data_IF_265592769565
#
_entry.id   IF_265592769565
#
_cell.length_a   1.000
_cell.length_b   1.000
_cell.length_c   1.000
_cell.angle_alpha   90.00
_cell.angle_beta   90.00
_cell.angle_gamma   90.00
#
_symmetry.space_group_name_H-M   'P 1'
#
loop_
_entity.id
_entity.type
_entity.pdbx_description
1 polymer ?
#
# COMPACT_ATOMS: atom_id res chain seq x y z
N UNK A 1 -21.23 11.00 18.84
CA UNK A 1 -20.25 10.54 17.37
C UNK A 1 -19.08 11.53 17.87
N UNK A 2 -18.32 9.96 18.03
CA UNK A 2 -16.61 10.05 17.99
C UNK A 2 -15.81 9.47 16.76
N UNK A 3 -15.09 9.85 16.23
CA UNK A 3 -13.67 9.81 15.12
C UNK A 3 -12.90 8.76 15.65
N UNK A 4 -12.80 8.15 15.02
CA UNK A 4 -11.32 7.39 14.98
C UNK A 4 -10.11 7.12 13.81
N UNK A 5 -9.59 7.13 14.38
CA UNK A 5 -8.58 6.47 12.79
C UNK A 5 -7.43 5.19 13.39
N UNK A 6 -7.98 4.20 12.09
CA UNK A 6 -7.54 2.85 12.36
C UNK A 6 -5.60 2.91 11.89
N UNK A 7 -4.84 2.79 12.79
CA UNK A 7 -3.66 2.74 12.61
C UNK A 7 -2.96 1.25 12.49
N UNK A 8 -2.18 1.11 11.20
CA UNK A 8 -1.89 0.15 10.71
C UNK A 8 -0.69 -0.25 11.63
N UNK A 9 -0.09 -1.10 12.29
CA UNK A 9 1.14 -1.18 12.91
C UNK A 9 1.86 -1.93 11.64
N UNK A 10 2.87 -1.31 11.31
CA UNK A 10 4.05 -2.62 10.36
C UNK A 10 5.38 -1.96 10.40
N UNK A 11 5.93 -3.64 11.49
CA UNK A 11 7.37 -3.45 11.57
C UNK A 11 8.20 -3.44 10.21
N UNK A 12 7.92 -3.73 9.08
CA UNK A 12 8.51 -3.62 8.04
C UNK A 12 8.33 -2.18 7.41
N UNK A 13 7.52 -1.23 7.92
CA UNK A 13 7.21 0.05 6.87
C UNK A 13 7.82 0.88 7.79
N UNK A 14 8.38 2.56 7.36
CA UNK A 14 9.08 3.35 8.16
C UNK A 14 8.44 3.34 9.53
N UNK A 15 7.15 3.26 9.14
CA UNK A 15 6.42 4.09 10.26
C UNK A 15 4.64 3.42 10.49
N UNK A 16 4.12 3.62 11.68
CA UNK A 16 3.11 3.27 11.84
C UNK A 16 1.77 4.23 10.85
N UNK A 17 0.74 3.52 9.98
CA UNK A 17 0.03 4.80 9.11
C UNK A 17 -1.10 4.75 9.16
N UNK A 18 -1.70 5.89 9.62
CA UNK A 18 -3.15 5.68 9.27
C UNK A 18 -3.72 5.36 8.31
N UNK A 19 -4.61 4.23 8.07
CA UNK A 19 -5.02 3.98 7.07
C UNK A 19 -6.71 4.13 6.83
N UNK A 20 -7.72 4.86 7.71
CA UNK A 20 -8.62 4.93 7.73
C UNK A 20 -9.11 5.91 8.91
N UNK A 21 -10.31 6.60 8.56
CA UNK A 21 -11.16 7.86 9.29
C UNK A 21 -12.44 7.04 9.48
N UNK A 22 -13.08 6.89 10.12
CA UNK A 22 -14.59 6.59 10.37
C UNK A 22 -14.85 7.19 11.54
N UNK A 23 -16.17 8.06 11.45
CA UNK A 23 -16.81 8.59 12.56
C UNK A 23 -18.21 7.47 13.02
N UNK A 24 -17.88 7.21 14.24
CA UNK A 24 -18.96 6.22 15.03
C UNK A 24 -18.79 6.20 16.69
N UNK A 25 -19.95 5.85 17.01
CA UNK A 25 -20.54 6.35 18.20
C UNK A 25 -19.60 5.82 19.41
N UNK A 26 -19.70 4.15 19.19
CA UNK A 26 -18.15 3.51 19.85
C UNK A 26 -17.46 2.95 19.19
N UNK A 27 -16.33 2.95 19.57
CA UNK A 27 -14.78 1.71 18.96
C UNK A 27 -15.35 1.14 18.02
N UNK A 28 -14.38 1.00 16.64
CA UNK A 28 -14.55 -0.05 15.37
C UNK A 28 -14.77 -0.99 15.68
N UNK A 29 -14.80 -2.21 15.01
CA UNK A 29 -14.45 -3.36 15.11
C UNK A 29 -13.25 -3.75 14.91
N UNK A 30 -12.57 -4.40 15.72
CA UNK A 30 -10.89 -4.83 15.29
C UNK A 30 -10.40 -4.77 14.38
N UNK A 31 -9.60 -4.83 13.43
CA UNK A 31 -8.82 -5.30 12.70
C UNK A 31 -7.42 -5.85 13.10
N UNK A 32 -6.96 -6.83 12.13
CA UNK A 32 -6.11 -8.01 12.34
C UNK A 32 -4.63 -6.47 11.99
N UNK A 33 -3.60 -6.26 12.90
CA UNK A 33 -2.37 -5.86 12.72
C UNK A 33 -2.39 -3.96 13.05
N UNK A 34 -3.48 -3.82 13.54
CA UNK A 34 -3.68 -2.16 14.12
C UNK A 34 -4.32 -1.79 15.16
N UNK A 35 -4.58 -0.87 15.23
CA UNK A 35 -5.24 -0.33 16.33
C UNK A 35 -6.40 0.77 15.70
N UNK A 36 -7.62 1.16 16.78
CA UNK A 36 -8.76 1.96 16.70
C UNK A 36 -7.98 2.88 17.68
N UNK A 37 -7.58 4.29 17.43
CA UNK A 37 -7.28 5.75 18.14
C UNK A 37 -8.23 6.50 17.86
N UNK A 38 -9.02 6.81 18.95
CA UNK A 38 -9.84 8.08 19.16
C UNK A 38 -9.11 9.51 18.68
N UNK A 39 -9.61 9.94 18.09
CA UNK A 39 -8.81 11.29 17.64
C UNK A 39 -10.43 12.33 17.49
N UNK A 40 -11.61 12.32 18.60
CA UNK A 40 -12.20 12.87 18.34
C UNK A 40 -11.62 14.43 18.54
N UNK A 41 -10.96 14.59 19.15
CA UNK A 41 -10.11 16.11 19.67
C UNK A 41 -8.69 16.74 18.43
N UNK A 42 -8.98 15.69 17.57
CA UNK A 42 -7.66 16.18 16.89
C UNK A 42 -8.29 15.62 15.21
N UNK A 43 -9.03 16.88 14.54
CA UNK A 43 -9.66 16.56 13.50
C UNK A 43 -8.61 16.86 12.33
N UNK A 44 -7.41 17.13 12.57
CA UNK A 44 -6.30 17.37 11.53
C UNK A 44 -5.94 15.87 11.24
N UNK A 45 -5.92 15.00 11.70
CA UNK A 45 -5.56 13.65 11.24
C UNK A 45 -6.37 13.34 10.01
N UNK A 46 -5.49 13.34 9.05
CA UNK A 46 -5.53 12.57 7.66
C UNK A 46 -5.11 11.14 7.25
N UNK A 47 -5.89 10.47 6.69
CA UNK A 47 -5.06 9.25 5.64
C UNK A 47 -3.90 9.65 5.49
N UNK A 48 -3.26 8.58 5.39
CA UNK A 48 -1.34 8.41 5.32
C UNK A 48 -1.10 8.72 6.03
N UNK A 49 -1.42 9.91 7.20
CA UNK A 49 -0.30 10.45 8.28
C UNK A 49 0.49 9.83 9.54
N UNK A 50 1.72 9.36 9.45
CA UNK A 50 2.55 9.25 10.69
C UNK A 50 1.71 8.92 11.57
N UNK A 51 1.48 7.86 12.37
CA UNK A 51 1.23 7.51 13.85
C UNK A 51 2.30 7.45 14.68
N UNK A 52 2.96 7.33 15.26
CA UNK A 52 3.74 7.50 16.65
C UNK A 52 3.21 7.18 17.90
N UNK A 53 3.60 6.20 18.70
CA UNK A 53 2.87 5.89 20.45
C UNK A 53 4.26 5.70 21.55
N UNK A 54 3.55 6.38 22.48
CA UNK A 54 4.22 5.96 23.70
C UNK A 54 3.18 4.41 24.20
N UNK A 55 3.89 3.12 24.56
CA UNK A 55 3.66 1.85 24.82
C UNK A 55 2.08 1.33 24.33
N UNK A 56 1.58 1.98 23.39
CA UNK A 56 0.51 1.78 22.78
C UNK A 56 -0.65 2.60 22.89
N UNK A 57 -0.82 3.47 24.19
CA UNK A 57 -1.65 4.12 24.55
C UNK A 57 -1.68 5.66 24.16
N UNK A 58 -0.85 6.26 24.18
CA UNK A 58 -0.22 7.98 23.74
C UNK A 58 -0.09 8.01 22.41
N UNK A 59 -0.87 8.32 21.55
CA UNK A 59 -0.74 8.34 20.31
C UNK A 59 -0.28 9.70 19.71
N UNK A 60 0.37 10.12 18.44
CA UNK A 60 1.08 11.07 17.99
C UNK A 60 1.11 11.27 16.57
N UNK A 61 0.23 12.04 16.12
CA UNK A 61 -0.45 11.89 14.77
C UNK A 61 0.70 13.09 14.12
N UNK A 62 1.62 13.11 12.98
CA UNK A 62 1.76 13.82 11.77
C UNK A 62 1.92 14.01 10.26
N UNK A 63 2.47 14.75 9.60
CA UNK A 63 2.62 14.52 8.22
C UNK A 63 3.80 13.79 8.46
N UNK A 64 4.43 12.71 7.26
CA UNK A 64 5.22 11.72 7.08
C UNK A 64 6.03 13.41 6.33
N UNK A 65 7.33 12.90 6.27
CA UNK A 65 8.24 13.56 5.74
C UNK A 65 8.31 13.13 4.33
N UNK A 66 8.78 14.03 3.10
CA UNK A 66 9.47 13.48 2.16
C UNK A 66 10.51 12.13 1.85
N UNK A 67 11.33 12.49 2.69
CA UNK A 67 12.14 10.88 2.72
C UNK A 67 11.38 9.96 3.28
N UNK A 68 10.63 10.17 4.53
CA UNK A 68 9.73 8.93 4.99
C UNK A 68 8.35 8.36 4.00
N UNK A 69 7.69 9.05 3.24
CA UNK A 69 7.18 8.86 2.27
C UNK A 69 7.88 8.01 1.01
N UNK A 70 8.71 8.65 1.00
CA UNK A 70 9.82 8.14 -0.28
C UNK A 70 9.96 6.78 0.08
N UNK A 71 10.19 6.12 1.41
CA UNK A 71 10.57 5.03 2.16
C UNK A 71 9.37 4.64 1.64
N UNK A 72 8.47 4.84 2.54
CA UNK A 72 6.73 3.98 1.96
C UNK A 72 6.43 3.54 1.17
N UNK A 73 6.51 4.51 -0.49
CA UNK A 73 6.64 4.08 -1.78
C UNK A 73 7.42 2.70 -1.78
N UNK A 74 8.73 3.11 -1.63
CA UNK A 74 9.77 2.19 -2.39
C UNK A 74 8.81 0.73 -1.51
N UNK A 75 9.19 0.69 -0.17
CA UNK A 75 8.49 -0.83 0.88
C UNK A 75 6.91 -1.02 -0.35
N UNK A 76 6.26 -0.48 -0.85
CA UNK A 76 5.37 -0.88 -1.52
C UNK A 76 5.38 -1.40 -2.88
N UNK A 77 6.20 -0.62 -3.53
CA UNK A 77 6.78 -1.17 -4.84
C UNK A 77 7.11 -2.78 -4.90
N UNK A 78 8.31 -2.21 -3.65
CA UNK A 78 8.65 -3.96 -3.66
C UNK A 78 7.67 -4.88 -3.02
N UNK A 79 6.61 -4.97 -2.29
CA UNK A 79 5.58 -5.62 -2.08
C UNK A 79 4.69 -5.85 -3.21
N UNK A 80 4.34 -4.77 -4.14
CA UNK A 80 3.47 -5.32 -5.64
C UNK A 80 4.35 -6.00 -6.54
N UNK A 81 5.54 -5.59 -6.63
CA UNK A 81 6.68 -6.90 -7.59
C UNK A 81 7.13 -8.17 -6.91
N UNK A 82 7.10 -8.13 -5.58
CA UNK A 82 6.60 -9.97 -5.16
C UNK A 82 5.87 -10.49 -5.20
N UNK A 83 4.92 -9.77 -5.28
CA UNK A 83 3.15 -10.22 -5.24
C UNK A 83 3.28 -10.74 -6.80
N UNK A 84 3.50 -10.17 -7.74
CA UNK A 84 3.74 -10.39 -9.59
C UNK A 84 4.81 -11.18 -9.76
N UNK A 85 5.97 -11.16 -9.30
CA UNK A 85 6.75 -12.79 -9.34
C UNK A 85 6.26 -13.77 -8.95
N UNK A 86 5.86 -13.41 -7.03
CA UNK A 86 5.17 -14.85 -6.73
C UNK A 86 4.16 -15.44 -7.69
N UNK A 87 3.49 -14.48 -8.80
CA UNK A 87 2.49 -15.02 -9.47
C UNK A 87 2.91 -15.37 -10.61
N UNK A 88 3.89 -14.87 -11.23
CA UNK A 88 4.51 -15.33 -12.16
C UNK A 88 4.99 -17.05 -12.39
N UNK A 89 5.69 -16.93 -10.99
CA UNK A 89 6.51 -18.26 -10.93
C UNK A 89 5.52 -19.40 -11.00
N UNK A 90 3.56 -19.17 -10.51
CA UNK A 90 3.26 -20.29 -10.78
C UNK A 90 1.96 -20.21 -11.87
N UNK A 91 2.11 -18.93 -12.79
CA UNK A 91 1.38 -18.66 -13.62
C UNK A 91 2.84 -18.87 -14.87
N UNK A 92 3.32 -20.22 -15.42
CA UNK A 92 4.72 -19.89 -16.18
C UNK A 92 4.41 -19.56 -17.60
N UNK A 93 3.86 -18.20 -18.18
CA UNK A 93 3.10 -17.55 -18.98
C UNK A 93 4.61 -17.55 -19.83
N UNK A 94 5.54 -17.17 -19.30
CA UNK A 94 7.07 -16.47 -20.20
C UNK A 94 7.43 -17.64 -20.89
N UNK A 95 7.36 -19.20 -19.78
CA UNK A 95 8.02 -20.41 -20.72
C UNK A 95 7.33 -21.02 -21.39
N UNK A 96 5.33 -21.20 -21.36
CA UNK A 96 4.88 -21.49 -22.85
C UNK A 96 4.72 -20.08 -24.10
N UNK A 97 5.04 -19.11 -23.84
CA UNK A 97 5.30 -18.20 -24.68
C UNK A 97 6.96 -18.62 -25.84
N UNK A 98 7.83 -18.99 -24.61
CA UNK A 98 9.19 -19.20 -25.36
C UNK A 98 9.28 -20.36 -26.34
N UNK A 99 8.53 -21.39 -25.78
CA UNK A 99 8.58 -23.04 -25.84
C UNK A 99 7.43 -22.81 -27.00
N UNK A 100 6.65 -21.60 -27.45
CA UNK A 100 5.34 -21.67 -28.26
C UNK A 100 4.27 -21.92 -28.35
N UNK A 101 3.73 -22.66 -26.85
CA UNK A 101 2.53 -23.20 -26.62
C UNK A 101 1.43 -22.10 -26.20
N UNK A 102 1.93 -20.65 -25.62
CA UNK A 102 1.18 -20.09 -25.40
C UNK A 102 0.08 -19.91 -26.02
N UNK A 103 -1.34 -19.71 -25.32
CA UNK A 103 -2.55 -19.43 -26.40
C UNK A 103 -2.50 -17.75 -26.14
N UNK A 104 -3.07 -17.21 -27.37
CA UNK A 104 -3.38 -15.68 -27.84
C UNK A 104 -3.72 -14.86 -26.64
N UNK A 105 -4.45 -15.52 -25.94
CA UNK A 105 -4.76 -15.15 -24.58
C UNK A 105 -3.86 -14.60 -23.45
N UNK A 106 -2.98 -16.05 -23.41
CA UNK A 106 -1.87 -15.71 -22.52
C UNK A 106 -1.04 -15.15 -22.85
N UNK A 107 -0.43 -14.78 -24.05
CA UNK A 107 0.33 -14.09 -24.65
C UNK A 107 -0.08 -12.49 -24.28
N UNK A 108 -1.16 -11.83 -24.57
CA UNK A 108 -2.10 -11.21 -24.01
C UNK A 108 -1.40 -10.98 -22.51
N UNK A 109 -1.74 -11.71 -21.92
CA UNK A 109 -2.25 -11.43 -20.26
C UNK A 109 -0.24 -11.36 -19.67
N UNK A 110 0.88 -12.32 -20.61
CA UNK A 110 1.91 -12.27 -19.97
C UNK A 110 2.58 -10.15 -20.62
N UNK A 111 2.17 -9.96 -21.89
CA UNK A 111 2.06 -8.43 -22.26
C UNK A 111 1.83 -7.22 -21.19
N UNK A 112 0.15 -7.61 -20.60
CA UNK A 112 0.21 -6.92 -18.89
C UNK A 112 0.96 -6.94 -18.38
N UNK A 113 1.02 -8.17 -17.71
CA UNK A 113 1.82 -8.48 -16.87
C UNK A 113 3.38 -7.69 -17.02
N UNK A 114 4.13 -7.50 -18.11
CA UNK A 114 5.05 -6.83 -18.25
C UNK A 114 5.21 -5.18 -17.48
N UNK A 115 3.60 -4.83 -18.74
CA UNK A 115 3.78 -3.66 -18.97
C UNK A 115 2.97 -2.90 -16.89
N UNK A 116 2.40 -3.96 -16.27
CA UNK A 116 2.16 -3.87 -14.44
C UNK A 116 3.25 -3.71 -13.91
N UNK A 117 4.30 -4.33 -14.01
CA UNK A 117 5.78 -3.92 -13.37
C UNK A 117 6.86 -3.24 -13.42
N UNK A 118 6.38 -2.58 -15.34
CA UNK A 118 7.11 -1.30 -15.57
C UNK A 118 6.43 -0.19 -14.99
N UNK A 119 5.19 -0.45 -14.47
CA UNK A 119 4.67 0.56 -14.36
C UNK A 119 4.32 0.85 -12.64
N UNK A 120 4.56 -0.18 -11.77
CA UNK A 120 4.55 -0.21 -10.66
C UNK A 120 6.71 0.35 -10.63
N UNK A 121 7.13 -0.30 -10.99
CA UNK A 121 8.48 0.26 -10.85
C UNK A 121 9.08 2.00 -11.28
N UNK A 122 8.43 2.43 -12.39
CA UNK A 122 7.78 3.55 -12.89
C UNK A 122 7.05 4.81 -12.10
N UNK A 123 6.81 4.31 -10.65
CA UNK A 123 5.53 5.43 -9.95
C UNK A 123 6.77 6.91 -9.56
N UNK A 124 7.86 6.97 -9.11
CA UNK A 124 8.35 8.12 -9.10
C UNK A 124 8.61 8.93 -10.11
N UNK A 125 8.17 8.59 -11.20
CA UNK A 125 8.56 9.50 -12.20
C UNK A 125 6.67 10.04 -12.49
N UNK A 126 6.07 9.71 -11.71
CA UNK A 126 4.77 10.44 -11.78
C UNK A 126 4.32 11.60 -11.24
N UNK A 127 3.67 12.75 -11.88
CA UNK A 127 3.28 14.26 -10.88
C UNK A 127 2.53 14.04 -9.83
N UNK A 128 3.41 14.46 -8.55
CA UNK A 128 3.04 14.58 -7.48
C UNK A 128 3.49 13.61 -6.58
N UNK A 129 4.48 12.33 -6.93
CA UNK A 129 5.38 11.92 -6.14
C UNK A 129 6.60 12.39 -5.53
N UNK A 130 6.21 12.64 -4.18
CA UNK A 130 5.70 11.21 -3.64
C UNK A 130 4.23 11.11 -2.37
N UNK A 131 3.85 12.31 -2.60
CA UNK A 131 2.64 12.72 -1.98
C UNK A 131 1.76 11.91 -2.61
N UNK A 132 1.03 12.07 -4.09
CA UNK A 132 0.21 11.18 -4.64
C UNK A 132 0.87 10.51 -5.48
N UNK A 133 0.81 8.87 -5.68
CA UNK A 133 1.22 7.96 -6.44
C UNK A 133 -0.30 6.97 -7.01
N UNK A 134 -0.27 7.19 -8.19
CA UNK A 134 -1.41 6.54 -9.04
C UNK A 134 -0.68 5.10 -9.09
N UNK A 135 -1.17 3.97 -8.24
CA UNK A 135 -1.45 2.53 -8.48
C UNK A 135 -1.41 1.76 -9.55
N UNK A 136 -0.80 1.52 -10.70
CA UNK A 136 -1.28 0.44 -11.26
C UNK A 136 -1.56 -0.53 -10.87
N UNK A 137 -2.65 -1.02 -11.93
CA UNK A 137 -3.71 -2.17 -11.19
C UNK A 137 -2.98 -3.67 -12.05
N UNK A 138 -3.03 -4.34 -10.67
CA UNK A 138 -2.85 -5.41 -11.49
C UNK A 138 -3.61 -6.48 -12.46
N UNK A 139 -3.21 -6.79 -13.45
CA UNK A 139 -3.75 -7.60 -14.73
C UNK A 139 -4.69 -9.67 -14.46
N UNK A 140 -4.41 -9.57 -12.96
CA UNK A 140 -4.11 -10.75 -12.53
C UNK A 140 -4.91 -11.44 -11.02
#
# INVERSE_FOLDING_TARGET
MNRYAYVLVDYVKPFNKVMQIVDAEETPTYLPNGFWVEITGNTAVQVGWKATTVNYVDWFFSEPTYDEREKDIAYEVLTLLNAAGKWLLVNPLEYKNDIGVASPEEQALLLAYKHYCVDVSGVKTQSGYPYTVNWPVAPF
#
